data_IF_378832980358
#
_entry.id   IF_378832980358
#
_cell.length_a   1.000
_cell.length_b   1.000
_cell.length_c   1.000
_cell.angle_alpha   90.00
_cell.angle_beta   90.00
_cell.angle_gamma   90.00
#
_symmetry.space_group_name_H-M   'P 1'
#
loop_
_entity.id
_entity.type
_entity.pdbx_description
1 polymer ?
2 non-polymer ?
3 non-polymer ?
4 water ?
#
# COMPACT_ATOMS: atom_id res chain seq x y z
N UNK A 4 20.06 10.00 -9.52
CA UNK A 4 18.71 9.97 -10.06
C UNK A 4 18.63 10.37 -11.53
N UNK A 5 19.73 10.90 -12.08
CA UNK A 5 19.65 11.51 -13.40
C UNK A 5 19.44 10.50 -14.52
N UNK A 6 19.67 9.21 -14.26
CA UNK A 6 19.33 8.20 -15.26
C UNK A 6 17.86 7.81 -15.19
N UNK A 7 17.39 7.43 -14.00
CA UNK A 7 15.98 7.04 -13.84
C UNK A 7 15.05 8.21 -14.16
N UNK A 8 15.51 9.44 -13.91
CA UNK A 8 14.67 10.60 -14.21
C UNK A 8 14.49 10.83 -15.71
N UNK A 9 15.30 10.18 -16.56
CA UNK A 9 15.09 10.28 -18.00
C UNK A 9 13.76 9.68 -18.40
N UNK A 10 13.24 8.73 -17.62
CA UNK A 10 11.92 8.16 -17.86
C UNK A 10 10.79 9.10 -17.46
N UNK A 11 11.11 10.21 -16.79
CA UNK A 11 10.12 11.12 -16.25
C UNK A 11 10.00 12.36 -17.13
N UNK A 12 8.78 12.87 -17.27
CA UNK A 12 8.53 14.12 -17.98
C UNK A 12 8.72 15.29 -17.03
N UNK A 13 9.65 16.20 -17.37
CA UNK A 13 9.79 17.43 -16.61
C UNK A 13 8.64 18.37 -16.99
N UNK A 14 7.83 18.75 -16.01
CA UNK A 14 6.63 19.54 -16.25
C UNK A 14 6.91 20.99 -15.90
N UNK A 15 6.50 21.89 -16.75
CA UNK A 15 6.74 23.28 -16.45
C UNK A 15 5.71 23.79 -15.45
N UNK A 16 6.13 24.59 -14.47
CA UNK A 16 5.20 25.02 -13.41
C UNK A 16 3.93 25.66 -13.92
N UNK A 17 3.99 26.33 -15.08
CA UNK A 17 2.80 26.97 -15.63
C UNK A 17 1.70 25.97 -15.91
N UNK A 18 2.07 24.73 -16.24
CA UNK A 18 1.11 23.70 -16.63
C UNK A 18 0.38 23.07 -15.45
N UNK A 19 0.71 23.45 -14.22
CA UNK A 19 0.17 22.80 -13.02
C UNK A 19 -0.58 23.83 -12.20
N UNK A 20 -1.78 23.46 -11.76
CA UNK A 20 -2.61 24.29 -10.90
C UNK A 20 -2.93 23.50 -9.63
N UNK A 21 -2.40 23.95 -8.49
CA UNK A 21 -2.75 23.36 -7.21
C UNK A 21 -4.05 23.96 -6.69
N UNK A 22 -4.90 23.13 -6.09
CA UNK A 22 -6.26 23.55 -5.81
C UNK A 22 -6.71 23.31 -4.37
N UNK A 23 -6.43 22.14 -3.82
CA UNK A 23 -6.89 21.80 -2.47
C UNK A 23 -5.85 20.94 -1.77
N UNK A 24 -5.57 21.26 -0.51
CA UNK A 24 -4.69 20.43 0.30
C UNK A 24 -5.41 19.14 0.66
N UNK A 25 -4.79 18.00 0.35
CA UNK A 25 -5.33 16.69 0.69
C UNK A 25 -4.39 15.89 1.57
N UNK A 26 -3.21 16.43 1.87
CA UNK A 26 -2.27 15.79 2.77
C UNK A 26 -1.20 16.79 3.15
N UNK A 27 -0.54 16.51 4.27
CA UNK A 27 0.44 17.46 4.77
C UNK A 27 1.58 16.73 5.44
N UNK A 28 2.72 17.41 5.50
CA UNK A 28 3.88 16.90 6.19
C UNK A 28 4.80 18.05 6.55
N UNK A 29 6.01 17.68 6.99
CA UNK A 29 6.94 18.68 7.52
C UNK A 29 7.52 19.57 6.44
N UNK A 30 7.93 18.98 5.30
CA UNK A 30 8.65 19.73 4.28
C UNK A 30 7.88 19.79 2.97
N UNK A 31 6.57 19.62 3.01
CA UNK A 31 5.76 19.70 1.81
C UNK A 31 4.35 19.23 2.10
N UNK A 32 3.50 19.37 1.09
CA UNK A 32 2.10 18.99 1.18
C UNK A 32 1.71 18.13 -0.01
N UNK A 33 0.49 17.61 0.03
CA UNK A 33 -0.14 16.88 -1.05
C UNK A 33 -1.38 17.65 -1.47
N UNK A 34 -1.54 17.87 -2.77
CA UNK A 34 -2.63 18.65 -3.32
C UNK A 34 -3.38 17.85 -4.37
N UNK A 35 -4.66 18.17 -4.51
CA UNK A 35 -5.38 17.91 -5.75
C UNK A 35 -5.14 19.10 -6.67
N UNK A 36 -4.97 18.82 -7.95
CA UNK A 36 -4.81 19.89 -8.92
C UNK A 36 -5.17 19.47 -10.33
N UNK A 37 -4.74 20.28 -11.30
CA UNK A 37 -4.94 20.00 -12.71
C UNK A 37 -3.63 20.21 -13.46
N UNK A 38 -3.45 19.44 -14.54
CA UNK A 38 -2.18 19.40 -15.26
C UNK A 38 -2.43 19.66 -16.74
N UNK A 39 -1.86 20.75 -17.24
CA UNK A 39 -1.98 21.10 -18.66
C UNK A 39 -1.23 20.10 -19.53
N UNK A 40 -1.93 19.53 -20.51
CA UNK A 40 -1.31 18.69 -21.51
C UNK A 40 -2.00 18.85 -22.86
N UNK A 45 -6.27 20.31 -23.13
CA UNK A 45 -7.16 19.65 -22.20
C UNK A 45 -6.48 19.57 -20.84
N UNK A 46 -7.25 19.34 -19.79
CA UNK A 46 -6.71 19.29 -18.44
C UNK A 46 -7.19 18.04 -17.73
N UNK A 47 -6.26 17.38 -17.04
CA UNK A 47 -6.49 16.14 -16.31
C UNK A 47 -6.30 16.44 -14.83
N UNK A 48 -7.17 15.94 -13.95
CA UNK A 48 -6.89 16.10 -12.52
C UNK A 48 -5.68 15.25 -12.11
N UNK A 49 -4.92 15.77 -11.16
CA UNK A 49 -3.70 15.12 -10.69
C UNK A 49 -3.58 15.25 -9.18
N UNK A 50 -2.81 14.34 -8.60
CA UNK A 50 -2.32 14.53 -7.24
C UNK A 50 -0.89 15.06 -7.30
N UNK A 51 -0.57 15.94 -6.36
CA UNK A 51 0.69 16.66 -6.38
C UNK A 51 1.33 16.60 -5.01
N UNK A 52 2.55 16.08 -4.93
CA UNK A 52 3.35 16.06 -3.70
C UNK A 52 4.50 17.04 -3.85
N UNK A 53 4.69 17.91 -2.86
CA UNK A 53 5.66 18.99 -2.95
C UNK A 53 6.80 18.83 -1.95
N UNK A 54 7.92 19.48 -2.28
CA UNK A 54 9.10 19.59 -1.42
C UNK A 54 9.55 21.06 -1.46
N UNK A 55 9.38 21.76 -0.34
CA UNK A 55 9.62 23.19 -0.28
C UNK A 55 11.11 23.53 -0.16
N UNK A 56 11.46 24.74 -0.59
CA UNK A 56 12.83 25.24 -0.47
C UNK A 56 13.33 25.09 0.97
N UNK A 57 14.63 24.80 1.10
CA UNK A 57 15.22 24.48 2.38
C UNK A 57 15.53 23.01 2.56
N UNK A 58 15.05 22.15 1.65
CA UNK A 58 15.32 20.72 1.75
C UNK A 58 16.81 20.44 1.67
N UNK A 59 17.22 19.32 2.27
CA UNK A 59 18.61 18.88 2.23
C UNK A 59 18.89 18.12 0.93
N UNK A 60 20.18 17.86 0.71
CA UNK A 60 20.58 17.00 -0.40
C UNK A 60 19.92 15.63 -0.31
N UNK A 61 19.97 15.02 0.87
CA UNK A 61 19.36 13.70 1.05
C UNK A 61 17.87 13.76 0.77
N UNK A 62 17.19 14.81 1.23
CA UNK A 62 15.76 14.92 0.97
C UNK A 62 15.48 15.01 -0.53
N UNK A 63 16.29 15.77 -1.27
CA UNK A 63 16.10 15.88 -2.72
C UNK A 63 16.33 14.54 -3.41
N UNK A 64 17.39 13.83 -3.03
CA UNK A 64 17.70 12.54 -3.65
C UNK A 64 16.58 11.54 -3.35
N UNK A 65 16.11 11.50 -2.10
CA UNK A 65 15.00 10.61 -1.74
C UNK A 65 13.72 10.98 -2.49
N UNK A 66 13.42 12.29 -2.55
CA UNK A 66 12.17 12.75 -3.14
C UNK A 66 12.13 12.47 -4.64
N UNK A 67 13.17 12.91 -5.36
CA UNK A 67 13.21 12.63 -6.79
C UNK A 67 13.41 11.15 -7.05
N UNK A 68 14.04 10.43 -6.12
CA UNK A 68 14.24 9.00 -6.29
C UNK A 68 12.93 8.24 -6.34
N UNK A 69 11.93 8.67 -5.56
CA UNK A 69 10.61 8.05 -5.66
C UNK A 69 10.05 8.17 -7.07
N UNK A 70 10.19 9.34 -7.69
CA UNK A 70 9.70 9.52 -9.04
C UNK A 70 10.48 8.67 -10.02
N UNK A 71 11.80 8.56 -9.83
CA UNK A 71 12.60 7.71 -10.69
C UNK A 71 12.15 6.28 -10.65
N UNK A 72 11.74 5.81 -9.46
CA UNK A 72 11.23 4.44 -9.33
C UNK A 72 9.85 4.32 -9.94
N UNK A 73 8.93 5.24 -9.58
CA UNK A 73 7.58 5.20 -10.09
C UNK A 73 7.54 5.23 -11.62
N UNK A 74 8.45 5.99 -12.23
CA UNK A 74 8.50 6.10 -13.68
C UNK A 74 8.91 4.84 -14.40
N UNK A 75 9.45 3.85 -13.69
CA UNK A 75 9.80 2.56 -14.27
C UNK A 75 8.60 1.63 -14.40
N UNK A 76 7.51 1.92 -13.69
CA UNK A 76 6.37 1.04 -13.55
C UNK A 76 5.25 1.44 -14.50
N UNK A 77 4.59 0.44 -15.08
CA UNK A 77 3.41 0.66 -15.91
C UNK A 77 2.42 -0.48 -15.64
N UNK A 78 1.50 -0.25 -14.71
CA UNK A 78 0.57 -1.30 -14.34
C UNK A 78 -0.72 -0.67 -13.81
N UNK A 79 -1.84 -1.31 -14.14
CA UNK A 79 -3.17 -0.83 -13.75
C UNK A 79 -3.29 -0.59 -12.25
N UNK A 80 -2.57 -1.36 -11.43
CA UNK A 80 -2.72 -1.30 -9.98
C UNK A 80 -1.53 -0.64 -9.28
N UNK A 81 -0.80 0.21 -9.99
CA UNK A 81 0.34 0.96 -9.50
C UNK A 81 0.11 2.42 -9.89
N UNK A 82 0.24 3.32 -8.92
CA UNK A 82 -0.04 4.73 -9.20
C UNK A 82 0.85 5.21 -10.35
N UNK A 83 0.24 5.91 -11.31
CA UNK A 83 0.91 6.36 -12.52
C UNK A 83 1.53 7.74 -12.32
N UNK A 84 2.80 7.86 -12.69
CA UNK A 84 3.52 9.12 -12.63
C UNK A 84 3.20 9.94 -13.87
N UNK A 85 2.71 11.16 -13.66
CA UNK A 85 2.54 12.08 -14.79
C UNK A 85 3.83 12.82 -15.11
N UNK A 86 4.56 13.24 -14.08
CA UNK A 86 5.82 13.92 -14.30
C UNK A 86 6.30 14.57 -13.01
N UNK A 87 7.36 15.38 -13.14
CA UNK A 87 7.95 16.04 -11.98
C UNK A 87 8.28 17.49 -12.34
N UNK A 88 8.33 18.32 -11.30
CA UNK A 88 8.97 19.62 -11.36
C UNK A 88 10.22 19.53 -10.50
N UNK A 89 11.39 19.55 -11.15
CA UNK A 89 12.66 19.43 -10.46
C UNK A 89 13.59 20.61 -10.68
N UNK A 90 13.35 21.40 -11.73
CA UNK A 90 14.19 22.55 -12.02
C UNK A 90 13.82 23.76 -11.16
N UNK A 91 12.58 23.83 -10.68
CA UNK A 91 12.07 24.96 -9.94
C UNK A 91 11.63 24.52 -8.54
N UNK A 92 11.31 25.50 -7.72
CA UNK A 92 10.83 25.25 -6.36
C UNK A 92 9.45 25.85 -6.16
N UNK A 93 8.58 25.15 -5.41
CA UNK A 93 8.85 23.86 -4.76
C UNK A 93 8.90 22.72 -5.76
N UNK A 94 9.72 21.72 -5.48
CA UNK A 94 9.74 20.54 -6.34
C UNK A 94 8.41 19.80 -6.20
N UNK A 95 8.06 19.03 -7.23
CA UNK A 95 6.77 18.37 -7.25
C UNK A 95 6.86 17.01 -7.91
N UNK A 96 6.14 16.04 -7.36
CA UNK A 96 5.82 14.79 -8.03
C UNK A 96 4.33 14.81 -8.35
N UNK A 97 4.00 14.61 -9.60
CA UNK A 97 2.63 14.73 -10.09
C UNK A 97 2.17 13.37 -10.58
N UNK A 98 1.08 12.86 -10.00
CA UNK A 98 0.55 11.54 -10.33
C UNK A 98 -0.89 11.66 -10.81
N UNK A 99 -1.41 10.55 -11.33
CA UNK A 99 -2.85 10.46 -11.55
C UNK A 99 -3.58 10.72 -10.23
N UNK A 100 -4.81 11.22 -10.35
CA UNK A 100 -5.62 11.57 -9.19
C UNK A 100 -6.55 10.43 -8.83
N UNK A 101 -6.56 10.07 -7.56
CA UNK A 101 -7.39 8.99 -7.05
C UNK A 101 -8.49 9.62 -6.21
N UNK A 102 -9.72 9.63 -6.76
CA UNK A 102 -10.79 10.47 -6.23
C UNK A 102 -11.18 10.11 -4.81
N UNK A 103 -10.97 8.86 -4.40
CA UNK A 103 -11.47 8.39 -3.11
C UNK A 103 -10.38 8.26 -2.06
N UNK A 104 -9.14 8.67 -2.36
CA UNK A 104 -8.14 8.78 -1.31
C UNK A 104 -7.59 7.44 -0.85
N UNK A 105 -7.04 7.49 0.36
CA UNK A 105 -6.37 6.33 0.94
C UNK A 105 -7.39 5.29 1.38
N UNK A 106 -7.06 4.02 1.12
CA UNK A 106 -8.00 2.92 1.32
C UNK A 106 -8.43 2.77 2.78
N UNK A 107 -7.51 3.01 3.72
CA UNK A 107 -7.87 2.82 5.12
C UNK A 107 -8.93 3.83 5.55
N UNK A 108 -8.71 5.11 5.24
CA UNK A 108 -9.69 6.12 5.59
C UNK A 108 -10.98 5.94 4.80
N UNK A 109 -10.87 5.59 3.52
CA UNK A 109 -12.03 5.32 2.67
C UNK A 109 -12.95 4.28 3.31
N UNK A 110 -12.40 3.13 3.68
CA UNK A 110 -13.23 2.07 4.27
C UNK A 110 -13.83 2.48 5.62
N UNK A 111 -13.08 3.20 6.45
CA UNK A 111 -13.61 3.63 7.75
C UNK A 111 -14.74 4.62 7.61
N UNK A 112 -14.77 5.36 6.50
CA UNK A 112 -15.85 6.30 6.25
C UNK A 112 -17.00 5.70 5.46
N UNK A 113 -16.82 4.51 4.89
CA UNK A 113 -17.82 3.83 4.10
C UNK A 113 -18.21 2.50 4.73
N UNK A 114 -18.20 2.42 6.06
CA UNK A 114 -18.36 1.16 6.76
C UNK A 114 -19.63 0.44 6.34
N UNK A 115 -19.48 -0.80 5.87
CA UNK A 115 -20.60 -1.64 5.46
C UNK A 115 -21.26 -1.27 4.16
N UNK A 116 -20.64 -0.41 3.34
CA UNK A 116 -21.32 0.06 2.13
C UNK A 116 -20.99 -0.74 0.88
N UNK A 117 -20.16 -1.78 0.96
CA UNK A 117 -19.75 -2.56 -0.20
C UNK A 117 -20.16 -4.01 -0.05
N UNK A 118 -20.31 -4.68 -1.20
CA UNK A 118 -20.53 -6.12 -1.20
C UNK A 118 -19.22 -6.86 -0.96
N UNK A 119 -19.34 -8.12 -0.55
CA UNK A 119 -18.16 -8.96 -0.40
C UNK A 119 -17.39 -9.04 -1.71
N UNK A 120 -18.10 -9.18 -2.83
CA UNK A 120 -17.43 -9.26 -4.12
C UNK A 120 -16.62 -8.01 -4.42
N UNK A 121 -17.16 -6.82 -4.10
CA UNK A 121 -16.38 -5.59 -4.31
C UNK A 121 -15.12 -5.58 -3.46
N UNK A 122 -15.24 -5.96 -2.18
CA UNK A 122 -14.06 -5.98 -1.30
C UNK A 122 -13.02 -6.96 -1.81
N UNK A 123 -13.45 -8.15 -2.22
CA UNK A 123 -12.49 -9.11 -2.74
C UNK A 123 -11.89 -8.62 -4.06
N UNK A 124 -12.67 -7.89 -4.87
CA UNK A 124 -12.10 -7.31 -6.08
C UNK A 124 -11.00 -6.30 -5.79
N UNK A 125 -11.19 -5.48 -4.75
CA UNK A 125 -10.14 -4.60 -4.26
C UNK A 125 -8.86 -5.38 -4.00
N UNK A 126 -8.99 -6.47 -3.24
CA UNK A 126 -7.83 -7.25 -2.85
C UNK A 126 -7.13 -7.85 -4.06
N UNK A 127 -7.89 -8.26 -5.07
CA UNK A 127 -7.30 -8.79 -6.30
C UNK A 127 -6.46 -7.73 -6.99
N UNK A 128 -6.96 -6.50 -7.06
CA UNK A 128 -6.19 -5.42 -7.67
C UNK A 128 -4.89 -5.17 -6.91
N UNK A 129 -4.97 -5.12 -5.58
CA UNK A 129 -3.77 -4.88 -4.77
C UNK A 129 -2.76 -5.99 -5.00
N UNK A 130 -3.23 -7.24 -5.02
CA UNK A 130 -2.35 -8.37 -5.21
C UNK A 130 -1.71 -8.35 -6.61
N UNK A 131 -2.46 -7.91 -7.63
CA UNK A 131 -1.89 -7.79 -8.98
C UNK A 131 -0.81 -6.73 -9.03
N UNK A 132 -1.04 -5.58 -8.41
CA UNK A 132 0.00 -4.57 -8.33
C UNK A 132 1.23 -5.08 -7.61
N UNK A 133 1.03 -5.81 -6.51
CA UNK A 133 2.15 -6.35 -5.73
C UNK A 133 2.89 -7.43 -6.49
N UNK A 134 2.17 -8.29 -7.23
CA UNK A 134 2.83 -9.28 -8.06
C UNK A 134 3.77 -8.61 -9.06
N UNK A 135 3.30 -7.51 -9.66
CA UNK A 135 4.10 -6.77 -10.62
C UNK A 135 5.36 -6.20 -9.95
N UNK A 136 5.19 -5.52 -8.82
CA UNK A 136 6.35 -4.99 -8.08
C UNK A 136 7.35 -6.09 -7.77
N UNK A 137 6.85 -7.22 -7.23
CA UNK A 137 7.76 -8.30 -6.85
C UNK A 137 8.53 -8.81 -8.05
N UNK A 138 7.85 -8.97 -9.19
CA UNK A 138 8.57 -9.51 -10.33
C UNK A 138 9.45 -8.49 -11.01
N UNK A 139 9.22 -7.21 -10.75
CA UNK A 139 10.15 -6.16 -11.12
C UNK A 139 11.29 -6.01 -10.11
N UNK A 140 11.40 -6.94 -9.15
CA UNK A 140 12.44 -6.94 -8.12
C UNK A 140 12.36 -5.70 -7.23
N UNK A 141 11.13 -5.31 -6.88
CA UNK A 141 10.88 -4.18 -5.99
C UNK A 141 10.17 -4.69 -4.75
N UNK A 142 10.79 -4.50 -3.58
CA UNK A 142 10.20 -4.86 -2.30
C UNK A 142 9.61 -3.61 -1.68
N UNK A 143 8.35 -3.68 -1.29
CA UNK A 143 7.67 -2.44 -0.89
C UNK A 143 8.07 -1.98 0.52
N UNK A 144 8.08 -2.89 1.50
CA UNK A 144 8.44 -2.68 2.90
C UNK A 144 7.36 -1.97 3.74
N UNK A 145 6.39 -1.31 3.11
CA UNK A 145 5.37 -0.57 3.86
C UNK A 145 3.99 -0.79 3.25
N UNK A 146 3.69 -2.03 2.88
CA UNK A 146 2.37 -2.34 2.32
C UNK A 146 1.34 -2.33 3.45
N UNK A 147 0.32 -1.50 3.29
CA UNK A 147 -0.70 -1.23 4.30
C UNK A 147 -1.79 -0.45 3.58
N UNK A 148 -3.00 -0.50 4.12
CA UNK A 148 -4.11 0.18 3.44
C UNK A 148 -3.87 1.68 3.30
N UNK A 149 -3.14 2.28 4.24
CA UNK A 149 -2.85 3.70 4.16
C UNK A 149 -2.02 4.06 2.94
N UNK A 150 -1.34 3.09 2.32
CA UNK A 150 -0.55 3.34 1.13
C UNK A 150 -1.21 2.85 -0.14
N UNK A 151 -2.48 2.47 -0.09
CA UNK A 151 -3.25 2.11 -1.27
C UNK A 151 -4.22 3.25 -1.55
N UNK A 152 -4.29 3.69 -2.80
CA UNK A 152 -5.22 4.75 -3.18
C UNK A 152 -6.34 4.19 -4.04
N UNK A 153 -7.52 4.83 -3.98
CA UNK A 153 -8.73 4.29 -4.61
C UNK A 153 -9.33 5.34 -5.54
N UNK A 154 -9.64 4.95 -6.77
CA UNK A 154 -10.24 5.90 -7.70
C UNK A 154 -11.74 5.65 -7.80
N UNK A 155 -12.41 6.43 -8.67
CA UNK A 155 -13.86 6.37 -8.77
C UNK A 155 -14.38 5.13 -9.50
N UNK A 156 -13.51 4.30 -10.09
CA UNK A 156 -13.87 2.97 -10.54
C UNK A 156 -13.63 1.90 -9.48
N UNK A 157 -13.28 2.32 -8.26
CA UNK A 157 -12.95 1.43 -7.14
C UNK A 157 -11.66 0.66 -7.39
N UNK A 158 -10.84 1.13 -8.31
CA UNK A 158 -9.57 0.48 -8.57
C UNK A 158 -8.59 0.90 -7.50
N UNK A 159 -7.92 -0.08 -6.90
CA UNK A 159 -6.91 0.16 -5.87
C UNK A 159 -5.53 0.17 -6.50
N UNK A 160 -4.72 1.17 -6.14
CA UNK A 160 -3.38 1.27 -6.69
C UNK A 160 -2.36 1.44 -5.57
N UNK A 161 -1.27 0.69 -5.67
CA UNK A 161 -0.21 0.79 -4.67
C UNK A 161 0.57 2.08 -4.89
N UNK A 162 0.92 2.76 -3.79
CA UNK A 162 1.72 3.99 -3.82
C UNK A 162 2.80 3.90 -2.75
N UNK A 163 3.60 4.98 -2.64
CA UNK A 163 4.63 5.17 -1.63
C UNK A 163 5.88 4.35 -1.94
N UNK A 164 6.75 4.91 -2.79
CA UNK A 164 7.92 4.19 -3.29
C UNK A 164 9.19 4.94 -2.87
N UNK A 165 10.29 4.22 -2.87
CA UNK A 165 11.57 4.85 -2.56
C UNK A 165 12.45 3.89 -1.78
N UNK A 166 13.59 4.43 -1.35
CA UNK A 166 14.52 3.65 -0.56
C UNK A 166 14.29 3.95 0.92
N UNK A 167 15.23 4.62 1.59
CA UNK A 167 15.09 4.82 3.03
C UNK A 167 13.89 5.70 3.38
N UNK A 168 13.44 6.55 2.45
CA UNK A 168 12.39 7.52 2.74
C UNK A 168 11.07 6.85 3.10
N UNK A 169 10.82 5.63 2.63
CA UNK A 169 9.50 5.01 2.83
C UNK A 169 9.23 4.82 4.31
N UNK A 170 10.14 4.14 5.02
CA UNK A 170 9.90 3.91 6.45
C UNK A 170 10.28 5.11 7.30
N UNK A 171 11.18 5.98 6.83
CA UNK A 171 11.49 7.20 7.58
C UNK A 171 10.27 8.10 7.68
N UNK A 172 9.53 8.23 6.58
CA UNK A 172 8.43 9.20 6.49
C UNK A 172 7.13 8.72 7.10
N UNK A 173 6.97 7.41 7.31
CA UNK A 173 5.69 6.89 7.79
C UNK A 173 5.63 6.95 9.31
N UNK A 174 4.72 7.73 9.90
CA UNK A 174 4.67 7.78 11.37
C UNK A 174 4.24 6.46 12.01
N UNK A 175 3.66 5.53 11.26
CA UNK A 175 3.38 4.21 11.83
C UNK A 175 4.65 3.41 12.05
N UNK A 176 5.75 3.76 11.39
CA UNK A 176 6.99 3.05 11.57
C UNK A 176 7.70 3.61 12.79
N UNK A 177 7.93 2.76 13.78
CA UNK A 177 8.53 3.13 15.05
C UNK A 177 9.88 2.44 15.19
N UNK A 178 10.71 2.97 16.07
CA UNK A 178 12.04 2.41 16.28
C UNK A 178 11.96 1.16 17.15
N UNK A 179 12.57 0.07 16.69
CA UNK A 179 12.65 -1.13 17.51
C UNK A 179 13.77 -0.97 18.54
N UNK A 180 13.85 -1.96 19.43
CA UNK A 180 14.93 -1.96 20.41
C UNK A 180 16.29 -2.13 19.73
N UNK A 181 16.34 -2.68 18.52
CA UNK A 181 17.58 -2.92 17.80
C UNK A 181 17.91 -1.85 16.76
N UNK A 182 17.14 -0.77 16.69
CA UNK A 182 17.53 0.39 15.91
C UNK A 182 16.87 0.55 14.55
N UNK A 183 16.02 -0.38 14.13
CA UNK A 183 15.29 -0.24 12.89
C UNK A 183 13.96 0.46 13.08
N UNK A 184 13.54 1.21 12.05
CA UNK A 184 12.27 1.94 12.05
C UNK A 184 11.29 1.19 11.17
N UNK A 185 10.30 0.52 11.78
CA UNK A 185 9.41 -0.36 11.01
C UNK A 185 8.00 -0.27 11.55
N UNK A 186 6.99 -0.47 10.66
CA UNK A 186 5.58 -0.49 11.08
C UNK A 186 5.20 -1.86 11.58
N UNK A 187 5.35 -2.03 12.90
CA UNK A 187 5.43 -3.36 13.49
C UNK A 187 4.22 -4.23 13.13
N UNK A 188 3.00 -3.70 13.24
CA UNK A 188 1.90 -4.63 13.11
C UNK A 188 1.58 -4.99 11.66
N UNK A 189 2.29 -4.40 10.67
CA UNK A 189 2.21 -4.82 9.27
C UNK A 189 3.40 -5.65 8.84
N UNK A 190 4.39 -5.87 9.70
CA UNK A 190 5.68 -6.35 9.24
C UNK A 190 5.91 -7.81 9.64
N UNK A 191 6.48 -8.58 8.69
CA UNK A 191 6.73 -10.01 8.92
C UNK A 191 7.78 -10.22 10.00
N UNK A 192 7.72 -11.36 10.69
CA UNK A 192 8.65 -11.61 11.81
C UNK A 192 10.12 -11.51 11.41
N UNK A 193 10.52 -12.06 10.24
CA UNK A 193 11.93 -12.03 9.87
C UNK A 193 12.40 -10.61 9.56
N UNK A 194 11.50 -9.73 9.13
CA UNK A 194 11.90 -8.35 8.90
C UNK A 194 12.09 -7.62 10.22
N UNK A 195 11.22 -7.87 11.20
CA UNK A 195 11.41 -7.29 12.52
C UNK A 195 12.67 -7.85 13.17
N UNK A 196 12.83 -9.17 13.12
CA UNK A 196 13.86 -9.85 13.91
C UNK A 196 15.26 -9.63 13.33
N UNK A 197 15.43 -9.72 12.00
CA UNK A 197 16.79 -9.56 11.48
C UNK A 197 16.86 -8.78 10.17
N UNK A 198 15.85 -7.93 9.92
CA UNK A 198 15.90 -6.91 8.88
C UNK A 198 15.84 -7.53 7.48
N UNK A 199 15.17 -8.67 7.37
CA UNK A 199 15.07 -9.42 6.12
C UNK A 199 13.77 -9.02 5.44
N UNK A 200 13.86 -8.02 4.56
CA UNK A 200 12.71 -7.52 3.81
C UNK A 200 12.75 -8.10 2.40
N UNK A 201 11.71 -8.84 2.03
CA UNK A 201 11.63 -9.46 0.71
C UNK A 201 10.19 -9.38 0.22
N UNK A 202 9.96 -9.84 -1.01
CA UNK A 202 8.58 -9.93 -1.46
C UNK A 202 7.75 -10.87 -0.58
N UNK A 203 8.40 -11.82 0.11
CA UNK A 203 7.67 -12.69 1.03
C UNK A 203 7.27 -12.00 2.33
N UNK A 204 8.06 -11.03 2.81
CA UNK A 204 7.56 -10.23 3.93
C UNK A 204 6.47 -9.27 3.44
N UNK A 205 6.52 -8.84 2.18
CA UNK A 205 5.39 -8.08 1.64
C UNK A 205 4.11 -8.92 1.60
N UNK A 206 4.24 -10.23 1.38
CA UNK A 206 3.05 -11.10 1.41
C UNK A 206 2.44 -11.11 2.82
N UNK A 207 3.26 -11.19 3.86
CA UNK A 207 2.75 -11.05 5.23
C UNK A 207 1.95 -9.77 5.36
N UNK A 208 2.52 -8.65 4.89
CA UNK A 208 1.83 -7.37 4.96
C UNK A 208 0.54 -7.41 4.17
N UNK A 209 0.56 -8.05 2.99
CA UNK A 209 -0.67 -8.18 2.23
C UNK A 209 -1.76 -8.89 3.04
N UNK A 210 -1.39 -9.93 3.79
CA UNK A 210 -2.35 -10.59 4.65
C UNK A 210 -2.98 -9.62 5.64
N UNK A 211 -2.18 -8.72 6.19
CA UNK A 211 -2.74 -7.70 7.08
C UNK A 211 -3.67 -6.77 6.30
N UNK A 212 -3.29 -6.40 5.07
CA UNK A 212 -4.17 -5.56 4.24
C UNK A 212 -5.48 -6.27 3.96
N UNK A 213 -5.44 -7.58 3.71
CA UNK A 213 -6.69 -8.34 3.54
C UNK A 213 -7.59 -8.18 4.77
N UNK A 214 -6.99 -8.24 5.96
CA UNK A 214 -7.76 -8.07 7.18
C UNK A 214 -8.29 -6.63 7.29
N UNK A 215 -7.46 -5.63 6.95
CA UNK A 215 -7.93 -4.25 6.95
C UNK A 215 -9.13 -4.05 6.04
N UNK A 216 -9.07 -4.64 4.84
CA UNK A 216 -10.17 -4.47 3.90
C UNK A 216 -11.43 -5.14 4.43
N UNK A 217 -11.33 -6.41 4.82
CA UNK A 217 -12.54 -7.14 5.21
C UNK A 217 -13.17 -6.62 6.50
N UNK A 218 -12.41 -5.90 7.33
CA UNK A 218 -12.92 -5.27 8.55
C UNK A 218 -13.34 -3.82 8.35
N UNK A 219 -13.27 -3.30 7.13
CA UNK A 219 -13.53 -1.87 6.85
C UNK A 219 -12.60 -0.97 7.67
N UNK A 220 -11.33 -1.32 7.71
CA UNK A 220 -10.33 -0.44 8.26
C UNK A 220 -10.15 -0.51 9.75
N UNK A 221 -10.47 -1.65 10.36
CA UNK A 221 -10.09 -1.86 11.75
C UNK A 221 -8.58 -1.79 11.91
N UNK A 222 -8.14 -1.26 13.05
CA UNK A 222 -6.70 -1.14 13.28
C UNK A 222 -6.17 -2.51 13.73
N UNK A 223 -5.20 -3.09 13.03
CA UNK A 223 -4.76 -4.44 13.39
C UNK A 223 -4.26 -4.52 14.82
N UNK A 224 -4.68 -5.58 15.50
CA UNK A 224 -4.32 -5.94 16.88
C UNK A 224 -4.86 -4.96 17.90
N UNK A 225 -5.75 -4.04 17.49
CA UNK A 225 -6.46 -3.11 18.39
C UNK A 225 -5.44 -2.42 19.30
N UNK A 226 -5.61 -2.45 20.62
CA UNK A 226 -4.82 -1.63 21.51
C UNK A 226 -3.57 -2.34 22.02
N UNK A 227 -3.27 -3.54 21.50
CA UNK A 227 -2.00 -4.17 21.85
C UNK A 227 -0.86 -3.23 21.53
N UNK A 228 0.11 -3.16 22.44
CA UNK A 228 1.33 -2.42 22.17
C UNK A 228 2.15 -3.14 21.11
N UNK A 229 3.12 -2.43 20.53
CA UNK A 229 3.99 -3.05 19.52
C UNK A 229 4.71 -4.26 20.09
N UNK A 230 5.21 -4.17 21.32
CA UNK A 230 5.86 -5.32 21.92
C UNK A 230 4.88 -6.48 22.12
N UNK A 231 3.66 -6.17 22.57
CA UNK A 231 2.65 -7.23 22.75
C UNK A 231 2.26 -7.88 21.41
N UNK A 232 2.25 -7.10 20.31
CA UNK A 232 2.02 -7.69 18.99
C UNK A 232 3.14 -8.66 18.64
N UNK A 233 4.39 -8.22 18.79
CA UNK A 233 5.52 -9.09 18.48
C UNK A 233 5.50 -10.35 19.33
N UNK A 234 5.14 -10.22 20.62
CA UNK A 234 5.08 -11.38 21.49
C UNK A 234 3.94 -12.32 21.08
N UNK A 235 2.77 -11.76 20.75
CA UNK A 235 1.63 -12.60 20.36
C UNK A 235 1.95 -13.38 19.09
N UNK A 236 2.57 -12.73 18.10
CA UNK A 236 2.89 -13.41 16.85
C UNK A 236 3.91 -14.51 17.10
N UNK A 237 4.93 -14.23 17.91
CA UNK A 237 5.96 -15.23 18.18
C UNK A 237 5.39 -16.44 18.91
N UNK A 238 4.32 -16.23 19.69
CA UNK A 238 3.67 -17.31 20.43
C UNK A 238 2.57 -18.00 19.63
N UNK A 239 2.35 -17.60 18.38
CA UNK A 239 1.46 -18.32 17.48
C UNK A 239 0.09 -17.70 17.28
N UNK A 240 -0.21 -16.60 17.97
CA UNK A 240 -1.47 -15.88 17.82
C UNK A 240 -1.55 -15.22 16.44
N UNK A 241 -2.76 -15.16 15.89
CA UNK A 241 -2.98 -14.44 14.64
C UNK A 241 -4.28 -13.65 14.77
N UNK A 242 -4.45 -12.68 13.90
CA UNK A 242 -5.69 -11.90 13.93
C UNK A 242 -6.88 -12.82 13.72
N UNK A 243 -7.99 -12.58 14.40
CA UNK A 243 -9.18 -13.42 14.23
C UNK A 243 -9.97 -13.06 12.97
N UNK A 244 -10.92 -13.93 12.64
CA UNK A 244 -11.63 -13.72 11.39
C UNK A 244 -12.49 -12.46 11.46
N UNK A 245 -12.50 -11.66 10.42
CA UNK A 245 -13.43 -10.52 10.33
C UNK A 245 -14.88 -10.99 10.31
N UNK A 246 -15.79 -10.06 10.61
CA UNK A 246 -17.21 -10.35 10.44
C UNK A 246 -17.53 -10.53 8.96
N UNK A 247 -18.44 -11.45 8.67
CA UNK A 247 -19.00 -11.63 7.32
C UNK A 247 -17.90 -11.90 6.29
N UNK A 248 -16.88 -12.65 6.70
CA UNK A 248 -15.70 -12.93 5.88
C UNK A 248 -15.79 -14.30 5.23
N UNK A 249 -15.67 -14.39 3.90
CA UNK A 249 -15.64 -15.70 3.25
C UNK A 249 -14.55 -16.58 3.84
N UNK A 250 -14.89 -17.85 4.07
CA UNK A 250 -13.91 -18.78 4.62
C UNK A 250 -12.65 -18.84 3.77
N UNK A 251 -12.79 -18.83 2.43
CA UNK A 251 -11.63 -18.89 1.56
C UNK A 251 -10.72 -17.70 1.76
N UNK A 252 -11.30 -16.52 2.01
CA UNK A 252 -10.51 -15.32 2.20
C UNK A 252 -9.75 -15.38 3.53
N UNK A 253 -10.43 -15.83 4.60
CA UNK A 253 -9.72 -15.96 5.88
C UNK A 253 -8.60 -16.99 5.78
N UNK A 254 -8.87 -18.13 5.12
CA UNK A 254 -7.81 -19.12 4.93
C UNK A 254 -6.62 -18.52 4.19
N UNK A 255 -6.89 -17.72 3.16
CA UNK A 255 -5.79 -17.11 2.42
C UNK A 255 -4.98 -16.15 3.28
N UNK A 256 -5.63 -15.30 4.08
CA UNK A 256 -4.82 -14.38 4.88
C UNK A 256 -4.02 -15.15 5.94
N UNK A 257 -4.58 -16.23 6.49
CA UNK A 257 -3.84 -17.03 7.45
C UNK A 257 -2.61 -17.66 6.81
N UNK A 258 -2.69 -18.02 5.53
CA UNK A 258 -1.50 -18.54 4.85
C UNK A 258 -0.44 -17.48 4.64
N UNK A 259 -0.85 -16.22 4.47
CA UNK A 259 0.11 -15.13 4.37
C UNK A 259 0.90 -14.94 5.65
N UNK A 260 0.37 -15.38 6.80
CA UNK A 260 0.99 -15.17 8.10
C UNK A 260 1.69 -16.42 8.62
N UNK A 261 2.15 -17.28 7.72
CA UNK A 261 2.97 -18.41 8.18
C UNK A 261 4.29 -17.88 8.70
N UNK A 262 4.72 -18.38 9.87
CA UNK A 262 5.99 -17.94 10.41
C UNK A 262 7.14 -18.26 9.44
N UNK A 263 7.12 -19.45 8.84
CA UNK A 263 8.17 -19.83 7.90
C UNK A 263 7.92 -19.15 6.56
N UNK A 264 8.85 -18.27 6.18
CA UNK A 264 8.70 -17.48 4.98
C UNK A 264 8.43 -18.33 3.74
N UNK A 265 9.09 -19.50 3.64
CA UNK A 265 8.94 -20.34 2.45
C UNK A 265 7.56 -20.97 2.32
N UNK A 266 6.79 -21.02 3.40
CA UNK A 266 5.46 -21.60 3.32
C UNK A 266 4.38 -20.62 2.87
N UNK A 267 4.68 -19.32 2.82
CA UNK A 267 3.68 -18.34 2.41
C UNK A 267 3.44 -18.43 0.90
N UNK A 268 2.22 -18.15 0.44
CA UNK A 268 1.98 -18.07 -1.01
C UNK A 268 2.82 -16.94 -1.61
N UNK A 269 3.15 -17.09 -2.88
CA UNK A 269 3.67 -15.95 -3.62
C UNK A 269 2.52 -15.10 -4.10
N UNK A 270 2.82 -13.86 -4.51
CA UNK A 270 1.76 -13.02 -5.05
C UNK A 270 1.14 -13.64 -6.29
N UNK A 271 1.93 -14.39 -7.07
CA UNK A 271 1.33 -15.12 -8.20
C UNK A 271 0.23 -16.06 -7.73
N UNK A 272 0.45 -16.74 -6.59
CA UNK A 272 -0.56 -17.63 -6.04
C UNK A 272 -1.78 -16.86 -5.54
N UNK A 273 -1.54 -15.74 -4.87
CA UNK A 273 -2.62 -14.93 -4.33
C UNK A 273 -3.52 -14.41 -5.44
N UNK A 274 -2.93 -13.88 -6.52
CA UNK A 274 -3.73 -13.37 -7.63
C UNK A 274 -4.56 -14.49 -8.23
N UNK A 275 -3.92 -15.64 -8.46
CA UNK A 275 -4.62 -16.78 -9.05
C UNK A 275 -5.83 -17.17 -8.21
N UNK A 276 -5.64 -17.27 -6.89
CA UNK A 276 -6.71 -17.72 -6.01
C UNK A 276 -7.84 -16.71 -5.98
N UNK A 277 -7.49 -15.43 -5.87
CA UNK A 277 -8.55 -14.40 -5.82
C UNK A 277 -9.31 -14.35 -7.14
N UNK A 278 -8.60 -14.50 -8.26
CA UNK A 278 -9.25 -14.53 -9.57
C UNK A 278 -10.31 -15.62 -9.61
N UNK A 279 -9.92 -16.83 -9.20
CA UNK A 279 -10.84 -17.97 -9.30
C UNK A 279 -12.05 -17.79 -8.38
N UNK A 280 -11.84 -17.24 -7.18
CA UNK A 280 -12.97 -16.99 -6.29
C UNK A 280 -13.92 -15.96 -6.91
N UNK A 281 -13.38 -14.92 -7.53
CA UNK A 281 -14.20 -13.86 -8.09
C UNK A 281 -14.99 -14.37 -9.28
N UNK A 282 -14.37 -15.22 -10.10
CA UNK A 282 -15.03 -15.69 -11.31
C UNK A 282 -16.03 -16.80 -11.03
N UNK A 283 -16.03 -17.34 -9.82
CA UNK A 283 -17.05 -18.28 -9.35
C UNK A 283 -17.61 -17.75 -8.04
N UNK A 284 -18.37 -16.65 -8.08
CA UNK A 284 -18.62 -15.88 -6.86
C UNK A 284 -19.39 -16.62 -5.77
N UNK A 285 -20.01 -17.77 -6.07
CA UNK A 285 -20.64 -18.56 -5.02
C UNK A 285 -19.63 -19.06 -4.01
N UNK A 286 -18.36 -19.17 -4.40
CA UNK A 286 -17.30 -19.61 -3.49
C UNK A 286 -17.14 -18.68 -2.31
N UNK A 287 -17.59 -17.44 -2.42
CA UNK A 287 -17.49 -16.46 -1.35
C UNK A 287 -18.70 -16.47 -0.43
N UNK A 288 -19.73 -17.27 -0.73
CA UNK A 288 -20.93 -17.28 0.10
C UNK A 288 -20.70 -18.02 1.41
N UNK A 289 -19.75 -18.96 1.43
CA UNK A 289 -19.44 -19.72 2.64
C UNK A 289 -18.57 -18.89 3.56
N UNK A 290 -19.08 -18.59 4.77
CA UNK A 290 -18.43 -17.64 5.67
C UNK A 290 -17.71 -18.36 6.80
N UNK A 291 -16.50 -17.88 7.12
CA UNK A 291 -15.81 -18.32 8.33
C UNK A 291 -16.59 -17.91 9.57
N UNK A 292 -16.61 -18.79 10.57
CA UNK A 292 -17.29 -18.49 11.82
C UNK A 292 -16.72 -17.23 12.44
N UNK A 293 -17.57 -16.28 12.77
CA UNK A 293 -17.15 -15.11 13.52
C UNK A 293 -17.43 -15.37 15.00
N UNK A 294 -16.36 -15.37 15.81
CA UNK A 294 -16.33 -15.82 17.21
C UNK A 294 -17.69 -16.02 17.90
X LIG B 1 -7.42 11.70 -2.06
X LIG B 1 -6.29 11.51 -2.48
X LIG B 1 -6.08 11.35 -3.82
X LIG B 1 -4.84 11.11 -4.32
X LIG B 1 -4.63 10.92 -5.73
X LIG B 1 -5.23 11.42 -1.64
X LIG B 1 -5.44 11.60 -0.15
X LIG B 1 -3.99 11.20 -2.08
X LIG B 1 -3.74 11.03 -3.47
X LIG B 1 -2.78 11.09 -1.42
X LIG B 1 -1.83 10.85 -2.37
X LIG B 1 -2.37 10.81 -3.63
X LIG B 1 -1.37 10.58 -4.53
X LIG B 1 -0.49 10.66 -2.45
X LIG B 1 -0.15 10.47 -3.74
X LIG B 1 1.30 10.23 -4.14
X LIG B 1 2.02 11.20 -4.87
X LIG B 1 1.30 12.51 -5.34
X LIG B 1 3.33 10.99 -5.18
X LIG B 1 3.98 9.77 -4.73
X LIG B 1 1.94 9.03 -3.68
X LIG B 1 3.26 8.82 -3.99
X LIG B 1 3.83 7.70 -3.57
X LIG B 1 0.42 10.61 -1.26
X LIG B 1 1.36 11.62 -0.99
X LIG B 1 2.16 11.52 0.13
X LIG B 1 2.05 10.41 0.97
X LIG B 1 1.15 9.41 0.69
X LIG B 1 0.31 9.52 -0.45
X LIG B 1 -0.63 8.54 -0.77
X LIG B 1 -0.79 7.46 0.16
X LIG C 1 6.37 -13.10 -5.72
X LIG C 1 5.53 -12.95 -4.56
X LIG C 1 5.56 -12.77 -6.98
X LIG C 1 4.76 -13.90 -7.36
X LIG D 1 7.41 0.58 25.96
X LIG D 1 8.64 -0.01 26.39
X LIG D 1 6.22 -0.24 26.45
X LIG D 1 6.07 -1.44 25.71
X LIG E 1 -6.97 -23.92 -0.13
X LIG E 1 -6.11 -23.99 1.01
X LIG E 1 -8.42 -23.84 0.34
X LIG E 1 -9.21 -23.19 -0.67
#
# INVERSE_FOLDING_TARGET
>A
GDPNQAVLKFTTEIHPSCVTRQKVIGAGEFGEVYKGMLKTSSGKKEVPVAIKTLKAGYTEKQRVDFLGEAGIMGQFSHHNIIRLEGVISKYKPMMIITEYMENGALDKFLREKDGEFSVLQLVGMLRGIAAGMKYLANMNYVHRDLAARNILVNSNLVCKVSDFGLSRVLEDDPEATYTTSGGKIPIRWTAPEAISYRKFTSASDVWSFGIVMWEVMTYGERPYWELSNHEVMKAINDGFRLPTPMDCPSAIYQLMMQCWQQERARRPKFADIVSILDKLIRAPDSLKTLADFDPRVSIRLPSTSG
>B hetero
1 L66 O2 C17 N4 C16 O3 N5 C18 C2 C3 N1 C1 N2 C4 N3 C5 C10 C11 C40 C12 C13 C15 C14 O41 C32 C33 C34 C35 C36 C37 O38 C39
>C hetero
1 EDO C1 O1 C2 O2
>D hetero
1 EDO C1 O1 C2 O2
>E hetero
1 EDO C1 O1 C2 O2
#
